data_IF_202117247939
#
_entry.id   IF_202117247939
#
_cell.length_a   1.000
_cell.length_b   1.000
_cell.length_c   1.000
_cell.angle_alpha   90.00
_cell.angle_beta   90.00
_cell.angle_gamma   90.00
#
_symmetry.space_group_name_H-M   'P 1'
#
loop_
_entity.id
_entity.type
_entity.pdbx_description
1 polymer ?
#
# COMPACT_ATOMS: atom_id res chain seq x y z
N UNK A 1 2.90 -2.12 -86.96
CA UNK A 1 2.10 -1.03 -86.10
C UNK A 1 1.64 -1.52 -84.80
N UNK A 2 1.80 -1.07 -83.61
CA UNK A 2 2.14 -1.56 -82.50
C UNK A 2 0.43 -0.59 -81.68
N UNK A 3 -0.22 -1.90 -81.51
CA UNK A 3 -1.80 -1.74 -80.54
C UNK A 3 -0.92 -1.87 -79.06
N UNK A 4 -1.37 -0.59 -78.59
CA UNK A 4 -1.26 -0.62 -77.33
C UNK A 4 -2.68 -0.81 -76.44
N UNK A 5 -2.45 -2.20 -75.58
CA UNK A 5 -3.72 -2.35 -74.34
C UNK A 5 -3.48 -1.61 -73.46
N UNK A 6 -4.64 -0.87 -72.36
CA UNK A 6 -4.72 -0.54 -71.75
C UNK A 6 -5.22 -1.17 -70.38
N UNK A 7 -4.50 -1.83 -69.67
CA UNK A 7 -4.49 -2.15 -68.48
C UNK A 7 -4.88 -1.21 -67.25
N UNK A 8 -6.25 -1.04 -67.07
CA UNK A 8 -6.92 -0.20 -65.78
C UNK A 8 -6.40 -0.82 -64.49
N UNK A 9 -5.32 -0.44 -63.46
CA UNK A 9 -5.11 -0.85 -62.42
C UNK A 9 -5.91 -0.09 -61.66
N UNK A 10 -7.30 -0.91 -61.01
CA UNK A 10 -8.09 -0.32 -59.73
C UNK A 10 -7.30 -0.06 -58.28
N UNK A 11 -5.94 0.74 -58.08
CA UNK A 11 -5.57 0.30 -56.93
C UNK A 11 -6.47 0.42 -55.86
N UNK A 12 -6.90 -0.53 -55.42
CA UNK A 12 -7.94 -1.18 -53.87
C UNK A 12 -6.61 -0.47 -52.95
N UNK A 13 -6.73 0.97 -52.35
CA UNK A 13 -6.24 1.37 -51.02
C UNK A 13 -6.92 0.35 -50.09
N UNK A 14 -6.45 -0.80 -49.95
CA UNK A 14 -7.05 -1.14 -48.51
C UNK A 14 -5.93 -0.27 -46.92
N UNK A 15 -7.03 0.57 -46.93
CA UNK A 15 -6.58 1.12 -45.22
C UNK A 15 -6.94 -0.09 -44.33
N UNK A 16 -5.35 -0.72 -44.36
CA UNK A 16 -5.66 -1.77 -42.71
C UNK A 16 -5.58 -0.69 -41.87
N UNK A 17 -6.25 -0.22 -40.95
CA UNK A 17 -6.51 -0.03 -39.60
C UNK A 17 -6.25 -0.54 -38.68
N UNK A 18 -4.81 -1.42 -38.63
CA UNK A 18 -4.19 -2.00 -37.38
C UNK A 18 -4.28 -1.38 -36.27
N UNK A 19 -5.14 -1.19 -35.85
CA UNK A 19 -5.35 -0.87 -34.20
C UNK A 19 -4.32 -1.62 -33.71
N UNK A 20 -3.25 -1.14 -33.12
CA UNK A 20 -2.28 -2.06 -32.41
C UNK A 20 -2.50 -3.28 -31.70
N UNK A 21 -2.74 -4.35 -31.70
CA UNK A 21 -3.30 -5.14 -30.30
C UNK A 21 -3.00 -5.29 -29.33
N UNK A 22 -3.87 -5.61 -28.44
CA UNK A 22 -3.00 -5.16 -26.90
C UNK A 22 -2.18 -6.24 -26.55
N UNK A 23 -1.40 -4.80 -25.59
CA UNK A 23 0.23 -6.45 -25.22
C UNK A 23 -0.32 -6.80 -24.38
N UNK A 24 0.45 -7.58 -24.34
CA UNK A 24 1.22 -8.66 -23.01
C UNK A 24 2.59 -8.33 -22.78
N UNK A 25 2.23 -7.78 -21.12
CA UNK A 25 3.67 -7.34 -20.61
C UNK A 25 3.98 -8.52 -19.00
N UNK A 26 4.76 -9.24 -19.41
CA UNK A 26 4.97 -9.93 -18.68
C UNK A 26 5.49 -9.42 -17.14
N UNK A 27 5.72 -7.93 -17.07
CA UNK A 27 6.30 -7.65 -15.78
C UNK A 27 4.55 -6.76 -14.89
N UNK A 28 3.67 -6.81 -15.90
CA UNK A 28 2.67 -6.10 -15.80
C UNK A 28 2.17 -6.73 -14.44
N UNK A 29 2.30 -8.00 -13.73
CA UNK A 29 1.50 -8.68 -12.88
C UNK A 29 2.73 -9.84 -12.02
N UNK A 30 3.87 -9.17 -11.88
CA UNK A 30 5.09 -9.99 -11.19
C UNK A 30 4.96 -9.58 -10.06
N UNK A 31 4.92 -8.57 -9.13
CA UNK A 31 5.10 -8.58 -7.70
C UNK A 31 6.08 -7.23 -7.31
N UNK A 32 6.50 -6.50 -8.46
CA UNK A 32 8.05 -6.21 -8.15
C UNK A 32 7.71 -4.53 -8.76
N UNK A 33 7.53 -3.84 -8.07
CA UNK A 33 7.07 -2.11 -8.37
C UNK A 33 8.25 -1.73 -9.08
N UNK A 34 9.54 -2.32 -8.97
CA UNK A 34 10.67 -1.64 -9.48
C UNK A 34 10.84 -2.23 -11.45
N UNK A 35 9.84 -3.33 -11.68
CA UNK A 35 9.64 -3.28 -13.09
C UNK A 35 8.42 -2.31 -13.75
N UNK A 36 8.57 -2.27 -15.24
CA UNK A 36 7.62 -1.52 -15.63
C UNK A 36 7.03 -1.95 -16.65
N UNK A 37 6.21 -1.93 -17.15
CA UNK A 37 5.33 -1.96 -18.22
C UNK A 37 5.29 -0.56 -19.00
N UNK A 38 6.12 -0.57 -20.28
CA UNK A 38 5.56 0.55 -21.00
C UNK A 38 5.15 0.16 -22.57
N UNK A 39 4.09 1.27 -22.54
CA UNK A 39 3.51 1.39 -23.56
C UNK A 39 2.93 2.65 -24.50
N UNK A 40 3.17 2.47 -25.47
CA UNK A 40 3.94 3.76 -26.43
C UNK A 40 2.27 3.87 -27.63
N UNK A 41 1.47 4.79 -27.96
CA UNK A 41 0.21 4.60 -28.61
C UNK A 41 -0.91 5.22 -28.73
N UNK A 42 -1.65 5.70 -29.28
CA UNK A 42 -2.92 6.46 -29.42
C UNK A 42 -4.49 5.27 -28.65
N UNK A 43 -3.96 4.11 -28.09
CA UNK A 43 -4.74 3.38 -27.78
C UNK A 43 -4.03 2.63 -26.49
N UNK A 44 -3.34 3.27 -25.48
CA UNK A 44 -2.85 1.82 -24.72
C UNK A 44 -3.50 0.43 -23.61
N UNK A 45 -3.55 -0.55 -23.99
CA UNK A 45 -4.46 -1.78 -23.92
C UNK A 45 -3.08 -2.76 -23.47
N UNK A 46 -3.41 -3.44 -22.15
CA UNK A 46 -2.90 -4.38 -21.51
C UNK A 46 -3.62 -5.51 -21.42
N UNK A 47 -3.52 -7.11 -22.03
CA UNK A 47 -3.78 -8.13 -21.99
C UNK A 47 -3.30 -8.32 -20.06
N UNK A 48 -4.51 -8.82 -19.25
CA UNK A 48 -3.92 -9.25 -18.00
C UNK A 48 -4.29 -10.70 -17.55
N UNK A 49 -3.00 -11.13 -17.54
CA UNK A 49 -2.96 -12.75 -16.60
C UNK A 49 -4.38 -13.06 -15.86
N UNK A 50 -5.28 -13.98 -15.94
CA UNK A 50 -6.10 -13.99 -15.18
C UNK A 50 -6.32 -15.74 -14.93
N UNK A 51 -5.59 -16.66 -14.08
CA UNK A 51 -5.79 -18.00 -13.83
C UNK A 51 -6.88 -18.42 -12.29
N UNK A 52 -7.40 -17.38 -11.99
CA UNK A 52 -8.07 -18.05 -10.89
C UNK A 52 -9.68 -18.07 -11.16
N UNK A 53 -10.33 -18.90 -10.75
CA UNK A 53 -11.90 -19.65 -11.47
C UNK A 53 -12.59 -17.74 -10.78
N UNK A 54 -13.98 -17.83 -11.45
CA UNK A 54 -14.81 -17.39 -10.78
C UNK A 54 -14.44 -15.37 -11.58
N UNK A 55 -15.85 -14.36 -11.24
CA UNK A 55 -15.63 -13.01 -11.24
C UNK A 55 -14.00 -12.34 -10.58
N UNK A 56 -14.23 -11.22 -11.60
CA UNK A 56 -13.12 -10.15 -10.83
C UNK A 56 -14.05 -9.24 -9.88
N UNK A 57 -13.91 -9.08 -8.67
CA UNK A 57 -14.30 -8.40 -8.12
C UNK A 57 -13.65 -6.76 -7.45
N UNK A 58 -12.72 -6.60 -7.36
CA UNK A 58 -11.58 -5.82 -7.49
C UNK A 58 -10.94 -5.92 -7.72
N UNK A 59 -10.10 -4.70 -8.67
CA UNK A 59 -8.75 -4.60 -9.19
C UNK A 59 -7.79 -3.51 -8.26
N UNK A 60 -6.14 -3.76 -8.35
CA UNK A 60 -5.53 -2.65 -8.01
C UNK A 60 -4.83 -2.48 -9.05
N UNK A 61 -3.97 -0.71 -9.12
CA UNK A 61 -3.85 -0.43 -10.29
C UNK A 61 -2.27 0.73 -9.43
N UNK A 62 -1.17 0.78 -9.90
CA UNK A 62 -0.33 1.58 -9.21
C UNK A 62 0.42 2.51 -9.79
N UNK A 63 0.76 3.45 -9.40
CA UNK A 63 1.86 4.46 -10.22
C UNK A 63 2.96 4.09 -10.56
N UNK A 64 4.27 4.16 -11.49
CA UNK A 64 5.31 3.95 -11.53
C UNK A 64 6.20 4.88 -10.72
N UNK A 65 7.59 4.63 -10.44
CA UNK A 65 8.38 5.38 -9.97
C UNK A 65 8.71 6.36 -11.47
N UNK A 66 8.18 6.64 -12.69
CA UNK A 66 8.16 7.74 -13.27
C UNK A 66 7.59 8.71 -12.92
N UNK A 67 7.64 9.80 -13.95
CA UNK A 67 7.15 11.45 -14.32
C UNK A 67 5.21 11.26 -14.18
N UNK A 68 4.80 11.58 -13.09
CA UNK A 68 3.36 11.98 -13.12
C UNK A 68 2.71 12.06 -14.88
N UNK A 69 3.14 12.80 -16.06
CA UNK A 69 2.51 12.21 -16.91
C UNK A 69 2.62 11.03 -17.83
N UNK A 70 3.01 10.23 -17.01
CA UNK A 70 3.06 8.58 -17.61
C UNK A 70 2.20 7.73 -16.85
N UNK A 71 1.62 8.80 -16.00
CA UNK A 71 0.28 7.91 -14.72
C UNK A 71 -1.23 8.39 -16.02
N UNK A 72 -1.69 6.31 -15.80
CA UNK A 72 -3.03 6.92 -16.33
C UNK A 72 -3.88 7.85 -15.61
N UNK A 73 -4.93 8.60 -16.41
CA UNK A 73 -5.66 9.48 -16.01
C UNK A 73 -7.51 9.37 -16.29
N UNK A 74 -7.48 7.66 -16.66
CA UNK A 74 -8.51 7.37 -16.90
C UNK A 74 -8.04 5.79 -17.89
N UNK A 75 -9.47 4.98 -17.13
CA UNK A 75 -8.91 3.48 -17.49
C UNK A 75 -10.43 2.93 -17.64
N UNK A 76 -10.58 1.67 -18.45
CA UNK A 76 -11.44 0.61 -18.63
C UNK A 76 -11.27 -0.70 -18.05
N UNK A 77 -11.53 -1.28 -17.28
CA UNK A 77 -11.47 -2.99 -17.11
C UNK A 77 -12.36 -3.25 -17.59
N UNK A 78 -12.02 -4.81 -18.82
CA UNK A 78 -12.52 -5.03 -20.03
C UNK A 78 -12.82 -6.46 -19.83
N UNK A 79 -13.82 -7.52 -19.74
CA UNK A 79 -13.72 -9.11 -19.80
C UNK A 79 -14.32 -9.56 -21.18
N UNK A 80 -13.78 -10.43 -21.65
CA UNK A 80 -14.30 -11.52 -22.57
C UNK A 80 -14.25 -12.76 -22.30
N UNK A 81 -14.95 -13.74 -22.87
CA UNK A 81 -15.27 -14.90 -22.82
C UNK A 81 -14.32 -15.34 -24.14
N UNK A 82 -14.03 -14.75 -25.39
CA UNK A 82 -13.53 -15.51 -26.49
C UNK A 82 -12.14 -14.88 -27.08
N UNK A 83 -11.95 -14.00 -26.28
CA UNK A 83 -10.57 -12.65 -26.10
C UNK A 83 -10.99 -11.87 -27.69
N UNK A 84 -12.10 -11.68 -28.50
CA UNK A 84 -12.43 -11.11 -29.44
C UNK A 84 -13.58 -10.03 -28.97
N UNK A 85 -14.41 -10.29 -28.50
CA UNK A 85 -15.73 -9.51 -27.87
C UNK A 85 -15.36 -8.89 -27.00
N UNK A 86 -15.11 -7.67 -26.18
CA UNK A 86 -14.46 -7.57 -25.21
C UNK A 86 -15.85 -6.12 -24.12
N UNK A 87 -16.88 -6.87 -23.52
CA UNK A 87 -17.43 -5.97 -22.65
C UNK A 87 -16.64 -5.05 -21.71
N UNK A 88 -17.04 -3.48 -21.36
CA UNK A 88 -16.57 -2.77 -20.50
C UNK A 88 -17.72 -3.27 -18.75
N UNK A 89 -16.36 -3.94 -17.64
CA UNK A 89 -17.17 -3.96 -16.40
C UNK A 89 -16.83 -3.28 -15.66
N UNK A 90 -15.84 -2.27 -15.59
CA UNK A 90 -15.53 -0.72 -15.03
C UNK A 90 -14.96 -0.16 -15.38
N UNK A 91 -15.18 1.06 -14.81
CA UNK A 91 -14.68 2.12 -15.80
C UNK A 91 -14.54 3.53 -15.10
N UNK A 92 -12.85 4.41 -15.18
CA UNK A 92 -12.63 4.91 -13.82
C UNK A 92 -11.71 6.43 -14.71
N UNK A 93 -12.33 7.70 -14.70
CA UNK A 93 -12.21 9.09 -14.97
C UNK A 93 -11.88 9.79 -13.91
N UNK A 94 -10.63 10.62 -14.14
CA UNK A 94 -10.41 11.96 -13.76
C UNK A 94 -9.39 11.00 -12.29
N UNK A 95 -8.91 10.46 -12.80
CA UNK A 95 -7.82 9.66 -11.55
C UNK A 95 -6.57 10.48 -11.85
N UNK A 96 -6.00 10.99 -10.38
CA UNK A 96 -5.00 11.32 -10.26
C UNK A 96 -4.21 10.64 -8.97
N UNK A 97 -3.07 10.39 -9.02
CA UNK A 97 -1.96 9.63 -7.78
C UNK A 97 -1.41 10.62 -7.23
N UNK A 98 -1.58 10.81 -6.00
CA UNK A 98 -0.79 11.22 -5.23
C UNK A 98 0.28 11.06 -4.70
N UNK A 99 1.10 10.20 -5.43
CA UNK A 99 2.59 10.03 -5.03
C UNK A 99 3.26 9.23 -6.13
N UNK A 100 4.62 8.59 -6.53
CA UNK A 100 4.86 7.44 -6.23
C UNK A 100 4.31 6.42 -6.24
N UNK A 101 4.44 4.93 -6.71
CA UNK A 101 4.35 3.79 -6.12
C UNK A 101 3.14 3.78 -5.21
N UNK A 102 1.83 4.48 -5.86
CA UNK A 102 0.53 4.65 -4.96
C UNK A 102 0.01 3.21 -5.61
N UNK A 103 -0.61 2.28 -5.08
CA UNK A 103 -1.87 1.89 -4.98
C UNK A 103 -2.66 2.43 -5.03
N UNK A 104 -3.51 1.93 -6.03
CA UNK A 104 -5.30 2.69 -5.88
C UNK A 104 -6.30 1.18 -6.00
N UNK A 105 -7.33 1.44 -5.56
CA UNK A 105 -7.94 -0.21 -4.99
C UNK A 105 -9.15 0.09 -5.72
N UNK A 106 -10.27 -0.54 -6.75
CA UNK A 106 -11.72 -0.49 -7.08
C UNK A 106 -12.19 -1.91 -7.07
N UNK A 107 -13.93 -1.39 -6.66
CA UNK A 107 -14.74 -2.34 -6.94
C UNK A 107 -14.98 -2.67 -8.14
N UNK A 108 -15.19 -3.88 -8.32
CA UNK A 108 -15.78 -3.87 -10.49
C UNK A 108 -16.86 -3.52 -10.39
N UNK A 109 -17.71 -2.52 -11.06
CA UNK A 109 -19.05 -1.83 -10.99
C UNK A 109 -19.81 -3.65 -11.79
N UNK A 110 -19.56 -3.79 -12.98
CA UNK A 110 -20.41 -5.34 -13.55
C UNK A 110 -19.27 -6.37 -13.40
N UNK A 111 -19.35 -7.05 -11.98
CA UNK A 111 -18.44 -8.29 -12.23
C UNK A 111 -18.62 -9.60 -12.71
N UNK A 112 -18.55 -10.20 -13.81
CA UNK A 112 -18.85 -11.36 -14.21
C UNK A 112 -17.89 -12.49 -14.94
N UNK A 113 -17.87 -13.29 -14.55
CA UNK A 113 -16.59 -14.24 -15.36
C UNK A 113 -16.48 -14.23 -16.98
N UNK A 114 -15.26 -14.02 -16.96
CA UNK A 114 -14.55 -13.77 -17.84
C UNK A 114 -12.93 -14.69 -18.10
N UNK A 115 -12.83 -14.91 -19.33
CA UNK A 115 -11.69 -16.13 -19.47
C UNK A 115 -10.13 -14.99 -19.62
N UNK A 116 -10.75 -13.86 -20.78
CA UNK A 116 -9.30 -12.55 -20.64
C UNK A 116 -10.18 -11.39 -20.20
N UNK A 117 -9.02 -10.96 -19.40
CA UNK A 117 -8.87 -9.61 -19.23
C UNK A 117 -8.29 -8.45 -19.58
N UNK A 118 -8.64 -7.12 -19.82
CA UNK A 118 -7.74 -6.49 -20.38
C UNK A 118 -7.88 -4.92 -20.03
N UNK A 119 -7.20 -4.18 -19.20
CA UNK A 119 -6.63 -2.67 -18.94
C UNK A 119 -6.80 -1.84 -20.17
N UNK A 120 -7.39 -1.27 -20.74
CA UNK A 120 -7.41 -0.03 -21.63
C UNK A 120 -7.23 1.35 -20.59
N UNK A 121 -6.31 2.20 -21.11
CA UNK A 121 -5.64 3.60 -20.23
C UNK A 121 -5.58 4.66 -21.09
N UNK A 122 -5.96 5.67 -20.62
CA UNK A 122 -5.49 7.41 -21.30
C UNK A 122 -4.78 8.53 -20.30
N UNK A 123 -3.99 8.80 -20.79
CA UNK A 123 -2.68 9.70 -20.02
C UNK A 123 -3.15 10.75 -20.29
N UNK A 124 -2.25 11.59 -19.62
CA UNK A 124 -3.07 13.33 -19.22
C UNK A 124 -1.99 13.68 -20.47
N UNK A 125 -1.10 13.80 -21.07
CA UNK A 125 -0.15 14.30 -21.99
C UNK A 125 0.83 12.95 -22.78
N UNK A 126 0.80 13.19 -23.91
CA UNK A 126 1.73 12.38 -25.32
C UNK A 126 0.91 11.14 -24.54
N UNK A 127 1.59 10.14 -25.22
CA UNK A 127 1.10 9.03 -25.49
C UNK A 127 1.33 7.36 -25.10
N UNK A 128 2.59 8.06 -24.11
CA UNK A 128 3.60 6.93 -23.50
C UNK A 128 2.12 6.35 -21.70
N UNK A 129 2.31 5.34 -21.96
CA UNK A 129 1.91 4.57 -20.00
C UNK A 129 2.98 4.23 -19.53
N UNK A 130 3.00 4.12 -18.10
CA UNK A 130 3.89 3.02 -17.92
C UNK A 130 3.37 2.70 -16.46
N UNK A 131 3.12 1.29 -16.29
CA UNK A 131 2.52 0.56 -15.92
C UNK A 131 3.83 -0.53 -14.69
N UNK A 132 3.76 0.18 -13.37
CA UNK A 132 4.39 -1.66 -12.83
C UNK A 132 3.64 -2.33 -12.24
N UNK A 133 2.14 -2.26 -12.20
CA UNK A 133 1.61 -3.36 -11.23
C UNK A 133 0.08 -3.18 -11.57
N UNK A 134 -0.90 -4.24 -11.88
CA UNK A 134 -1.82 -4.60 -12.03
C UNK A 134 -2.51 -5.66 -11.55
N UNK A 135 -3.11 -5.81 -10.41
CA UNK A 135 -3.80 -7.17 -9.52
C UNK A 135 -5.22 -7.33 -9.72
N UNK A 136 -6.01 -8.28 -9.88
CA UNK A 136 -7.09 -8.75 -10.21
C UNK A 136 -7.32 -9.53 -8.74
N UNK A 137 -8.78 -9.55 -8.51
CA UNK A 137 -9.40 -10.43 -7.11
C UNK A 137 -10.87 -11.17 -7.01
N UNK A 138 -10.79 -12.02 -6.57
CA UNK A 138 -12.22 -12.80 -7.12
C UNK A 138 -12.98 -12.18 -5.92
N UNK A 139 -11.86 -11.60 -4.66
CA UNK A 139 -13.10 -10.92 -3.52
C UNK A 139 -13.50 -9.25 -3.90
N UNK A 140 -14.32 -8.62 -3.42
CA UNK A 140 -14.34 -7.50 -3.04
C UNK A 140 -13.59 -6.67 -2.04
N UNK A 141 -12.46 -5.87 -2.51
CA UNK A 141 -11.48 -5.66 -1.17
C UNK A 141 -12.06 -4.38 -0.34
N UNK A 142 -12.73 -3.57 -1.24
CA UNK A 142 -13.65 -2.22 -0.78
C UNK A 142 -14.71 -2.13 0.51
N UNK A 143 -15.13 -3.66 0.69
CA UNK A 143 -16.10 -3.77 1.82
C UNK A 143 -15.88 -3.78 2.58
N UNK A 144 -16.82 -3.03 3.97
CA UNK A 144 -16.33 -2.50 5.24
C UNK A 144 -15.49 -1.30 5.67
N UNK A 145 -15.51 -0.32 4.27
CA UNK A 145 -14.56 0.59 4.56
C UNK A 145 -14.90 2.14 3.91
N UNK A 146 -16.44 1.76 3.40
CA UNK A 146 -16.59 2.94 2.03
C UNK A 146 -17.40 4.01 3.01
N UNK A 147 -17.18 4.24 4.42
CA UNK A 147 -17.80 4.97 5.59
C UNK A 147 -16.46 5.44 6.52
N UNK A 148 -15.12 5.20 6.11
CA UNK A 148 -13.68 5.45 6.99
C UNK A 148 -13.92 7.12 6.97
N UNK A 149 -14.02 7.48 8.01
CA UNK A 149 -13.73 8.96 8.55
C UNK A 149 -12.13 9.65 8.13
N UNK A 150 -12.24 9.88 7.22
CA UNK A 150 -11.25 10.84 6.80
C UNK A 150 -10.86 12.19 7.87
N UNK A 151 -9.52 12.32 8.55
CA UNK A 151 -9.33 13.69 9.06
C UNK A 151 -8.96 14.60 7.60
N UNK A 152 -8.69 16.00 7.93
CA UNK A 152 -8.44 16.86 7.07
C UNK A 152 -6.93 16.80 7.52
N UNK A 153 -6.08 17.59 6.30
CA UNK A 153 -4.49 17.20 6.15
C UNK A 153 -4.21 18.83 6.09
N UNK A 154 -3.68 19.11 7.20
CA UNK A 154 -2.82 20.86 6.78
C UNK A 154 -1.52 20.11 6.68
N UNK A 155 -0.72 20.56 5.16
CA UNK A 155 0.93 19.95 5.22
C UNK A 155 1.55 21.42 5.70
N UNK A 156 2.68 21.19 5.82
CA UNK A 156 3.59 22.54 5.76
C UNK A 156 4.85 22.60 5.45
N UNK A 157 5.90 22.66 4.42
CA UNK A 157 7.35 22.35 3.95
C UNK A 157 7.83 23.73 4.97
N UNK A 158 8.90 23.32 6.40
CA UNK A 158 8.97 24.12 7.10
C UNK A 158 11.07 24.12 6.48
N UNK A 159 10.97 23.47 5.54
CA UNK A 159 12.57 22.91 5.07
C UNK A 159 12.96 23.19 3.10
N UNK A 160 12.05 24.48 2.75
CA UNK A 160 11.30 23.81 1.33
C UNK A 160 12.42 24.29 0.33
N UNK A 161 13.65 24.54 0.64
CA UNK A 161 14.57 25.02 0.05
C UNK A 161 15.73 23.62 -0.26
N UNK A 162 15.54 22.94 0.90
CA UNK A 162 16.13 21.92 1.16
C UNK A 162 16.68 20.98 -0.07
N UNK A 163 17.39 20.18 0.13
CA UNK A 163 17.26 18.71 -0.74
C UNK A 163 16.19 17.74 0.02
N UNK A 164 16.18 17.16 0.68
CA UNK A 164 15.33 16.52 1.43
C UNK A 164 13.72 16.88 0.77
N UNK A 165 13.68 17.69 1.21
CA UNK A 165 11.91 18.59 0.27
C UNK A 165 11.95 18.55 -1.18
N UNK A 166 13.08 18.80 -1.73
CA UNK A 166 12.82 18.37 -2.99
C UNK A 166 12.88 17.22 -3.65
N UNK A 167 13.30 15.60 -2.97
CA UNK A 167 13.34 14.24 -3.18
C UNK A 167 12.05 14.10 -2.72
N UNK A 168 11.02 14.70 -1.43
CA UNK A 168 9.81 14.27 -1.17
C UNK A 168 8.76 14.61 -2.22
N UNK A 169 8.98 16.19 -2.79
CA UNK A 169 7.89 16.63 -3.55
C UNK A 169 8.12 15.49 -4.99
N UNK A 170 9.23 15.45 -5.32
CA UNK A 170 9.77 13.84 -6.52
C UNK A 170 8.64 13.10 -5.90
N UNK A 171 8.46 12.54 -4.60
CA UNK A 171 7.80 11.30 -4.04
C UNK A 171 6.52 11.62 -4.32
N UNK A 172 5.89 12.47 -3.58
CA UNK A 172 4.60 12.86 -3.17
C UNK A 172 4.29 14.01 -3.66
N UNK A 173 3.39 14.19 -5.02
CA UNK A 173 2.88 14.83 -5.36
C UNK A 173 1.77 15.82 -4.64
N UNK A 174 1.27 15.44 -4.03
CA UNK A 174 -0.34 15.97 -3.63
C UNK A 174 -0.81 15.55 -1.85
N UNK A 175 0.19 16.11 -1.22
CA UNK A 175 1.12 15.55 0.56
C UNK A 175 -0.56 15.44 0.96
N UNK A 176 -1.36 16.31 1.10
CA UNK A 176 -2.41 16.03 1.39
C UNK A 176 -3.18 15.05 1.67
N UNK A 177 -3.40 14.66 0.00
CA UNK A 177 -4.36 13.38 0.10
C UNK A 177 -3.17 11.87 0.07
N UNK A 178 -2.00 11.90 -0.06
CA UNK A 178 -0.89 10.71 0.76
C UNK A 178 -1.06 10.54 1.95
N UNK A 179 -1.27 11.62 3.21
CA UNK A 179 -1.30 11.60 4.66
C UNK A 179 -2.39 11.19 4.65
N UNK A 180 -3.76 11.49 3.74
CA UNK A 180 -5.13 10.57 3.90
C UNK A 180 -5.17 9.41 3.43
N UNK A 181 -4.71 9.35 1.95
CA UNK A 181 -4.83 7.75 2.14
C UNK A 181 -4.06 6.57 2.73
N UNK A 182 -3.28 7.14 3.62
CA UNK A 182 -2.53 5.90 4.39
C UNK A 182 -2.91 6.16 6.05
N UNK A 183 -3.82 6.85 6.29
CA UNK A 183 -4.46 6.72 7.59
C UNK A 183 -5.59 5.45 7.26
N UNK A 184 -6.57 5.19 6.59
CA UNK A 184 -7.06 4.41 5.90
C UNK A 184 -6.53 3.13 5.91
N UNK A 185 -5.13 3.21 5.07
CA UNK A 185 -4.35 1.55 4.85
C UNK A 185 -3.59 1.24 6.57
N UNK A 186 -3.17 2.17 7.71
CA UNK A 186 -2.83 2.05 9.35
C UNK A 186 -4.17 1.34 9.75
N UNK A 187 -5.17 1.82 9.48
CA UNK A 187 -6.80 1.51 9.98
C UNK A 187 -6.77 0.49 9.39
N UNK A 188 -6.44 -0.12 8.51
CA UNK A 188 -7.09 -1.57 7.43
C UNK A 188 -6.19 -2.30 8.45
N UNK A 189 -5.14 -2.20 9.27
CA UNK A 189 -4.27 -3.07 9.26
C UNK A 189 -4.65 -3.19 10.89
N UNK A 190 -5.01 -2.11 11.76
CA UNK A 190 -5.53 -2.15 12.87
C UNK A 190 -7.17 -2.58 13.56
N UNK A 191 -7.95 -2.44 12.57
CA UNK A 191 -9.08 -2.92 12.64
C UNK A 191 -10.18 -3.58 11.50
N UNK A 192 -11.11 -3.78 11.88
CA UNK A 192 -11.71 -4.86 10.86
C UNK A 192 -12.41 -4.21 9.88
N UNK A 193 -13.02 -3.07 10.04
CA UNK A 193 -13.81 -2.16 9.37
C UNK A 193 -14.17 -0.70 9.97
N UNK A 194 -14.31 0.25 9.36
CA UNK A 194 -14.39 2.11 9.54
C UNK A 194 -15.58 2.35 10.95
N UNK A 195 -16.73 1.32 11.14
CA UNK A 195 -17.40 1.24 11.91
C UNK A 195 -16.90 0.88 13.31
N UNK A 196 -15.83 0.31 13.31
CA UNK A 196 -15.08 0.07 14.80
C UNK A 196 -14.90 0.78 15.82
N UNK A 197 -14.74 1.20 16.54
CA UNK A 197 -14.46 2.52 17.67
C UNK A 197 -12.68 2.51 17.28
N UNK A 198 -12.49 3.73 17.01
CA UNK A 198 -11.43 4.29 17.01
C UNK A 198 -11.06 5.54 17.17
N UNK A 199 -9.76 6.06 18.08
CA UNK A 199 -9.78 7.40 18.59
C UNK A 199 -9.90 8.13 16.97
N UNK A 200 -11.06 9.40 17.17
CA UNK A 200 -11.71 10.72 16.61
C UNK A 200 -10.55 11.91 16.38
N UNK A 201 -9.73 10.84 15.09
CA UNK A 201 -8.36 11.97 14.42
C UNK A 201 -9.18 12.97 13.42
N UNK A 202 -9.75 13.83 14.02
CA UNK A 202 -9.87 14.98 12.54
C UNK A 202 -9.07 15.60 11.88
N UNK A 203 -8.09 16.24 12.31
CA UNK A 203 -7.04 16.66 11.98
C UNK A 203 -5.41 16.56 11.93
N UNK A 204 -4.82 16.08 10.56
CA UNK A 204 -3.27 16.26 11.17
C UNK A 204 -2.63 17.28 10.57
N UNK A 205 -1.34 17.71 11.26
CA UNK A 205 -0.94 18.69 10.91
C UNK A 205 0.89 18.53 10.13
N UNK A 206 0.57 18.07 9.15
CA UNK A 206 2.13 16.90 8.75
C UNK A 206 3.24 17.97 8.26
N UNK A 207 4.37 17.95 8.97
CA UNK A 207 5.45 19.07 8.41
C UNK A 207 6.51 18.32 7.96
N UNK A 208 7.04 19.30 7.04
CA UNK A 208 9.03 18.69 6.67
C UNK A 208 9.54 19.64 7.61
N UNK A 209 10.57 19.66 8.19
CA UNK A 209 11.65 19.99 9.13
C UNK A 209 12.81 19.86 8.77
N UNK A 210 13.71 20.86 9.33
CA UNK A 210 15.15 19.98 9.19
C UNK A 210 15.52 20.41 10.49
N UNK A 211 15.77 18.68 11.09
CA UNK A 211 16.16 18.70 12.54
C UNK A 211 17.15 16.99 12.04
N UNK A 212 18.00 16.74 13.69
CA UNK A 212 18.54 15.16 13.33
C UNK A 212 17.53 14.69 14.76
N UNK A 213 17.18 13.68 13.39
CA UNK A 213 16.17 12.71 13.70
C UNK A 213 15.29 11.92 12.64
N UNK A 214 14.17 10.87 13.23
CA UNK A 214 13.31 10.67 11.56
C UNK A 214 12.39 11.51 11.51
N UNK A 215 11.46 11.05 12.43
CA UNK A 215 10.10 11.49 12.75
C UNK A 215 9.70 11.95 14.13
N UNK A 216 8.43 12.60 14.17
CA UNK A 216 7.86 12.47 15.77
C UNK A 216 6.30 12.80 15.57
N UNK A 217 5.56 11.92 15.96
CA UNK A 217 4.13 12.22 16.29
C UNK A 217 4.32 13.17 17.69
N UNK A 218 3.02 14.41 17.58
CA UNK A 218 2.62 14.94 19.37
C UNK A 218 1.12 15.62 19.09
N UNK A 219 0.63 15.80 19.85
CA UNK A 219 -0.72 16.00 20.07
C UNK A 219 -1.90 14.69 19.92
N UNK A 220 -3.05 14.84 20.25
CA UNK A 220 -3.73 13.79 20.90
C UNK A 220 -5.30 13.84 19.91
N UNK A 221 -5.17 12.95 19.53
CA UNK A 221 -7.14 13.04 18.57
C UNK A 221 -8.03 14.34 19.72
N UNK A 222 -8.81 15.04 18.97
CA UNK A 222 -9.20 15.13 17.68
C UNK A 222 -7.93 15.41 16.74
N UNK A 223 -6.86 16.27 17.30
CA UNK A 223 -5.56 16.91 16.29
C UNK A 223 -4.38 16.37 16.79
N UNK A 224 -3.45 15.50 15.58
CA UNK A 224 -3.01 15.30 16.13
C UNK A 224 -1.27 16.27 15.57
N UNK A 225 0.12 16.28 15.46
CA UNK A 225 0.88 16.69 14.36
C UNK A 225 1.91 15.65 14.22
N UNK A 226 2.55 15.29 13.08
CA UNK A 226 3.49 14.33 12.88
C UNK A 226 4.52 15.24 11.89
N UNK A 227 5.89 15.20 12.21
CA UNK A 227 6.96 16.07 11.83
C UNK A 227 8.16 15.25 11.19
N UNK A 228 8.06 15.05 10.16
CA UNK A 228 8.98 14.38 9.10
C UNK A 228 10.43 15.38 8.91
N UNK A 229 11.37 14.38 9.33
CA UNK A 229 12.91 14.96 8.90
C UNK A 229 13.57 14.89 7.56
N UNK A 230 13.85 16.59 6.97
CA UNK A 230 14.30 16.88 5.87
C UNK A 230 15.58 15.78 5.48
N UNK A 231 16.26 15.95 6.96
CA UNK A 231 17.79 15.41 6.38
C UNK A 231 17.58 13.86 6.94
N UNK A 232 16.89 13.10 7.14
CA UNK A 232 16.46 11.79 7.11
C UNK A 232 15.75 11.40 5.33
N UNK A 233 14.63 12.09 5.11
CA UNK A 233 14.46 12.49 3.80
C UNK A 233 15.54 12.27 2.82
N UNK A 234 16.20 13.24 2.60
CA UNK A 234 17.71 13.12 2.20
C UNK A 234 18.43 12.21 2.22
N UNK A 235 18.74 11.69 3.35
CA UNK A 235 19.90 10.57 3.46
C UNK A 235 18.99 9.15 2.81
N UNK A 236 17.88 9.38 2.84
CA UNK A 236 16.89 7.86 2.35
C UNK A 236 16.53 7.94 0.66
N UNK A 237 16.67 9.06 0.28
CA UNK A 237 17.00 9.51 -1.08
C UNK A 237 18.22 8.53 -1.83
N UNK A 238 18.99 8.07 -1.13
CA UNK A 238 20.66 8.19 -1.67
C UNK A 238 20.50 6.82 -2.61
N UNK A 239 20.02 5.73 -2.20
CA UNK A 239 19.81 4.50 -3.10
C UNK A 239 18.89 5.09 -4.33
N UNK A 240 17.82 5.37 -3.78
CA UNK A 240 16.62 4.84 -4.83
C UNK A 240 15.29 5.53 -4.35
N UNK A 241 14.37 6.00 -5.43
CA UNK A 241 13.21 6.54 -5.26
C UNK A 241 12.03 6.03 -4.18
N UNK A 242 12.39 4.26 -4.80
CA UNK A 242 11.02 3.14 -4.71
C UNK A 242 11.70 3.02 -3.05
N UNK A 243 13.32 2.88 -2.94
CA UNK A 243 13.91 2.99 -0.99
C UNK A 243 13.60 4.29 -0.02
N UNK A 244 12.98 5.35 -0.81
CA UNK A 244 13.00 6.39 -0.50
C UNK A 244 11.71 6.62 -0.02
N UNK A 245 10.27 5.79 -0.92
CA UNK A 245 8.90 5.33 -0.78
C UNK A 245 8.80 4.81 0.14
N UNK A 246 9.65 3.37 0.36
CA UNK A 246 9.33 2.75 1.82
C UNK A 246 9.67 3.40 2.95
N UNK A 247 10.63 3.64 2.86
CA UNK A 247 11.06 4.35 4.26
C UNK A 247 10.28 5.64 4.31
N UNK A 248 9.66 5.97 3.85
CA UNK A 248 9.14 7.65 3.76
C UNK A 248 7.32 6.80 3.93
N UNK A 249 6.75 5.66 3.70
CA UNK A 249 5.57 5.10 4.12
C UNK A 249 5.75 4.99 5.37
N UNK A 250 6.93 3.83 5.75
CA UNK A 250 7.03 3.16 6.74
C UNK A 250 7.13 3.86 8.09
N UNK A 251 7.71 5.19 7.70
CA UNK A 251 8.02 6.23 9.01
C UNK A 251 6.81 6.61 8.84
N UNK A 252 5.73 6.96 8.31
CA UNK A 252 4.12 7.30 7.87
C UNK A 252 3.37 6.41 9.05
N UNK A 253 3.63 5.51 8.49
CA UNK A 253 2.99 4.31 8.95
C UNK A 253 3.27 3.86 10.50
N UNK A 254 4.37 4.22 11.12
CA UNK A 254 4.22 3.76 12.21
C UNK A 254 3.81 5.22 13.37
N UNK A 255 3.95 6.11 13.02
CA UNK A 255 3.45 7.87 13.43
C UNK A 255 1.63 7.39 12.92
N UNK A 256 1.59 7.01 12.50
CA UNK A 256 -0.21 7.17 12.19
C UNK A 256 -0.37 6.09 12.88
N UNK A 257 0.04 5.08 13.09
CA UNK A 257 -0.25 3.95 13.92
C UNK A 257 -0.70 4.69 15.60
N UNK A 258 0.43 5.72 15.95
CA UNK A 258 0.42 6.09 17.35
C UNK A 258 -0.96 7.28 17.23
N UNK A 259 -1.49 7.68 16.18
CA UNK A 259 -2.84 8.53 15.72
C UNK A 259 -3.99 7.38 15.90
N UNK A 260 -3.51 6.57 15.67
CA UNK A 260 -5.09 5.28 15.49
C UNK A 260 -5.29 4.17 16.78
N UNK A 261 -4.03 3.70 17.38
CA UNK A 261 -4.19 2.99 17.99
C UNK A 261 -4.92 2.91 19.66
N UNK A 262 -4.76 2.34 20.06
CA UNK A 262 -5.36 2.34 21.84
C UNK A 262 -4.72 1.82 22.84
N UNK A 263 -4.48 2.40 23.76
CA UNK A 263 -3.58 2.61 24.96
C UNK A 263 -3.39 1.05 25.90
N UNK A 264 -2.96 0.32 26.25
CA UNK A 264 -2.89 -0.49 27.45
C UNK A 264 -3.53 0.09 29.04
N UNK A 265 -4.57 -0.86 29.00
CA UNK A 265 -5.42 -0.56 30.04
C UNK A 265 -4.62 -0.75 31.76
N UNK A 266 -4.70 -0.29 32.70
CA UNK A 266 -4.47 -0.60 34.10
C UNK A 266 -3.22 -0.83 34.20
N UNK A 267 -2.26 -0.79 33.41
CA UNK A 267 -0.25 -0.66 33.90
C UNK A 267 0.49 0.19 33.77
N UNK A 268 -0.52 1.43 34.05
CA UNK A 268 0.59 2.94 34.13
C UNK A 268 0.57 3.49 32.90
N UNK A 269 1.66 4.35 32.44
CA UNK A 269 1.85 5.18 31.06
C UNK A 269 2.87 5.05 30.51
N UNK A 270 2.81 5.48 28.95
CA UNK A 270 4.44 4.58 28.43
C UNK A 270 5.61 5.40 29.04
N UNK A 271 6.03 6.26 30.11
CA UNK A 271 6.83 7.22 30.33
C UNK A 271 7.80 6.41 31.75
N UNK A 272 6.49 5.39 32.56
CA UNK A 272 6.44 4.84 33.17
C UNK A 272 6.38 3.16 33.38
N UNK A 273 6.22 2.41 32.63
CA UNK A 273 5.80 0.91 32.57
C UNK A 273 6.57 0.23 31.24
N UNK A 274 7.67 -0.35 30.80
CA UNK A 274 8.19 -0.85 30.31
C UNK A 274 6.95 -1.75 29.40
N UNK A 275 6.68 -2.44 29.74
CA UNK A 275 5.10 -2.87 29.40
C UNK A 275 4.49 -2.16 28.47
N UNK A 276 3.56 -1.29 28.75
CA UNK A 276 3.51 -0.11 28.02
C UNK A 276 3.82 0.17 27.05
N UNK A 277 5.16 0.81 27.19
CA UNK A 277 6.05 1.02 26.17
C UNK A 277 6.44 0.19 25.30
N UNK A 278 6.36 -1.06 25.41
CA UNK A 278 6.87 -2.14 24.30
C UNK A 278 5.63 -2.46 22.95
N UNK A 279 4.30 -2.23 23.93
CA UNK A 279 3.01 -2.37 23.75
C UNK A 279 2.98 -1.75 22.26
N UNK A 280 2.93 -0.36 22.69
CA UNK A 280 2.62 1.13 21.52
C UNK A 280 3.95 1.18 20.78
N UNK A 281 4.91 1.01 20.43
CA UNK A 281 6.40 1.23 20.07
C UNK A 281 6.08 -0.17 19.22
N UNK A 282 5.95 -1.25 19.19
CA UNK A 282 6.15 -2.58 18.85
C UNK A 282 4.72 -2.73 18.33
N UNK A 283 3.38 -2.40 18.17
CA UNK A 283 2.65 -2.32 17.53
C UNK A 283 2.65 -1.59 15.97
N UNK A 284 3.28 -0.38 16.79
CA UNK A 284 3.76 0.91 14.89
C UNK A 284 4.59 -0.08 14.51
N UNK A 285 5.21 -0.81 14.77
CA UNK A 285 6.27 -1.34 13.83
C UNK A 285 6.29 -2.84 13.27
N UNK A 286 5.34 -3.16 13.97
CA UNK A 286 4.12 -4.52 13.89
C UNK A 286 3.15 -4.08 11.90
N UNK A 287 2.92 -3.06 12.47
CA UNK A 287 1.80 -2.18 11.65
C UNK A 287 2.69 -2.25 9.94
N UNK A 288 4.16 -1.37 10.65
CA UNK A 288 4.67 -0.97 9.46
C UNK A 288 5.69 -2.56 8.64
N UNK A 289 5.83 -3.58 9.49
CA UNK A 289 6.08 -5.14 8.93
C UNK A 289 5.05 -4.95 8.31
N UNK A 290 3.99 -5.62 9.00
CA UNK A 290 2.81 -6.05 7.83
C UNK A 290 2.10 -5.42 6.72
N UNK A 291 2.86 -3.64 6.54
CA UNK A 291 2.56 -3.31 5.12
C UNK A 291 3.85 -3.94 4.01
N UNK A 292 4.94 -4.33 4.94
CA UNK A 292 6.30 -4.89 3.99
C UNK A 292 7.11 -3.59 4.10
N UNK A 293 7.10 -2.65 4.88
CA UNK A 293 7.87 -1.36 4.88
C UNK A 293 9.00 -2.00 5.58
N UNK A 294 9.30 -3.27 6.08
CA UNK A 294 10.41 -3.57 6.46
C UNK A 294 10.94 -4.63 5.79
N UNK A 295 12.73 -5.01 5.30
CA UNK A 295 13.12 -5.65 5.32
C UNK A 295 13.39 -7.11 6.05
N UNK A 296 12.05 -7.62 6.49
CA UNK A 296 12.06 -8.38 7.93
C UNK A 296 12.62 -9.11 7.71
N UNK A 297 12.94 -9.98 6.36
CA UNK A 297 14.05 -10.94 6.01
C UNK A 297 15.36 -10.65 6.78
N UNK A 298 15.91 -9.69 6.25
CA UNK A 298 17.05 -9.00 7.09
C UNK A 298 17.72 -8.63 8.20
N UNK A 299 16.61 -7.97 8.68
CA UNK A 299 16.24 -7.45 10.11
C UNK A 299 15.86 -8.34 11.12
N UNK A 300 15.07 -9.67 10.79
CA UNK A 300 14.80 -10.54 12.06
C UNK A 300 16.19 -10.64 12.62
N UNK A 301 16.23 -11.07 14.08
CA UNK A 301 17.16 -11.59 14.40
C UNK A 301 16.76 -12.65 16.12
N UNK A 302 17.22 -13.60 15.84
CA UNK A 302 17.02 -14.18 17.30
C UNK A 302 17.70 -13.48 18.66
N UNK A 303 17.47 -13.97 19.76
CA UNK A 303 17.64 -13.19 20.96
C UNK A 303 16.79 -11.88 21.09
N UNK A 304 16.79 -11.56 22.31
CA UNK A 304 16.19 -10.31 23.11
C UNK A 304 14.87 -10.75 23.21
N UNK A 305 14.24 -9.93 23.61
CA UNK A 305 12.14 -9.83 24.86
C UNK A 305 11.64 -9.41 23.91
N UNK A 306 10.06 -10.05 24.18
CA UNK A 306 9.08 -9.07 23.72
C UNK A 306 8.56 -8.08 24.13
N UNK A 307 9.19 -7.45 25.41
CA UNK A 307 9.32 -6.41 25.68
C UNK A 307 10.37 -5.05 24.98
N UNK A 308 11.11 -5.65 24.37
CA UNK A 308 12.09 -4.44 23.12
C UNK A 308 11.27 -3.68 23.04
N UNK A 309 10.34 -3.54 22.87
CA UNK A 309 9.45 -2.39 21.80
C UNK A 309 10.25 -2.54 20.66
N UNK A 310 9.83 -0.97 19.35
CA UNK A 310 10.09 -1.57 18.13
C UNK A 310 10.01 -2.60 17.32
N UNK A 311 11.25 -2.76 16.50
CA UNK A 311 11.23 -3.67 15.86
C UNK A 311 11.23 -5.45 16.86
N UNK A 312 12.25 -5.58 17.87
CA UNK A 312 12.19 -6.26 18.18
C UNK A 312 10.43 -7.39 18.87
N UNK A 313 9.82 -6.27 19.29
CA UNK A 313 8.00 -6.35 19.88
C UNK A 313 7.72 -6.24 18.59
N UNK A 314 8.01 -5.92 17.18
CA UNK A 314 6.90 -5.38 16.59
C UNK A 314 6.84 -6.65 15.33
N UNK A 315 8.57 -6.93 15.24
CA UNK A 315 8.69 -8.43 14.17
C UNK A 315 7.98 -9.52 14.96
N UNK A 316 7.62 -9.59 16.39
CA UNK A 316 7.48 -10.90 17.06
C UNK A 316 5.74 -10.55 17.06
N UNK A 317 4.90 -9.34 16.81
CA UNK A 317 3.31 -9.37 16.48
C UNK A 317 3.04 -9.80 15.23
N UNK A 318 4.11 -9.22 14.21
CA UNK A 318 3.44 -8.91 13.11
C UNK A 318 3.87 -10.55 12.34
N UNK A 319 4.76 -11.53 12.91
CA UNK A 319 5.05 -13.06 13.03
C UNK A 319 3.88 -13.91 13.24
N UNK A 320 3.17 -13.25 14.43
CA UNK A 320 1.84 -14.10 15.05
C UNK A 320 1.02 -13.59 13.88
N UNK A 321 0.80 -13.25 12.49
CA UNK A 321 -0.09 -13.53 11.34
C UNK A 321 0.09 -14.51 10.51
N UNK A 322 1.37 -14.72 10.86
CA UNK A 322 1.50 -16.94 10.20
C UNK A 322 1.06 -17.41 10.54
N UNK A 323 0.14 -17.28 12.01
CA UNK A 323 -0.68 -18.49 12.52
C UNK A 323 -2.53 -18.39 12.68
N UNK A 324 -2.51 -16.94 12.20
CA UNK A 324 -3.74 -16.19 12.23
C UNK A 324 -3.46 -14.43 11.86
N UNK A 325 -4.17 -14.63 10.80
CA UNK A 325 -3.70 -13.91 9.76
C UNK A 325 -4.51 -11.96 10.13
N UNK A 326 -5.31 -12.75 11.01
CA UNK A 326 -6.30 -11.45 11.93
C UNK A 326 -5.42 -11.09 13.21
N UNK A 327 -3.59 -11.29 13.18
CA UNK A 327 -3.61 -11.73 14.72
C UNK A 327 -3.21 -9.83 14.86
N UNK A 328 -2.43 -9.11 14.09
CA UNK A 328 -2.30 -7.80 14.49
C UNK A 328 -3.83 -6.96 15.18
N UNK A 329 -4.72 -7.32 14.69
CA UNK A 329 -6.09 -6.91 14.73
C UNK A 329 -6.29 -7.39 15.78
N UNK A 330 -6.78 -8.74 16.37
CA UNK A 330 -7.05 -8.87 17.38
C UNK A 330 -6.25 -8.78 18.89
N UNK A 331 -4.70 -8.87 18.48
CA UNK A 331 -3.61 -8.20 19.63
C UNK A 331 -4.16 -6.77 20.06
N UNK A 332 -4.22 -5.81 18.87
CA UNK A 332 -4.77 -4.64 19.41
C UNK A 332 -6.05 -4.79 19.83
N UNK A 333 -6.93 -5.16 19.35
CA UNK A 333 -8.63 -5.12 19.90
C UNK A 333 -8.55 -5.88 21.49
N UNK A 334 -7.50 -6.54 21.66
CA UNK A 334 -7.13 -6.78 23.44
C UNK A 334 -6.78 -5.39 24.14
N UNK A 335 -6.07 -4.99 23.74
CA UNK A 335 -5.54 -3.36 23.87
C UNK A 335 -7.17 -2.39 24.70
N UNK A 336 -7.70 -2.60 23.86
CA UNK A 336 -9.35 -1.90 24.27
C UNK A 336 -9.69 -2.99 24.96
N UNK A 337 -10.43 -4.69 25.04
CA UNK A 337 -10.89 -5.22 25.83
C UNK A 337 -10.51 -5.50 26.78
N UNK A 338 -9.49 -6.01 27.36
CA UNK A 338 -8.35 -6.54 28.54
C UNK A 338 -9.03 -5.64 29.50
N UNK A 339 -9.49 -5.26 30.72
CA UNK A 339 -9.56 -4.68 31.73
C UNK A 339 -8.35 -3.67 31.93
N UNK A 340 -7.44 -5.19 32.81
CA UNK A 340 -6.00 -4.83 32.87
C UNK A 340 -5.04 -5.69 31.88
N UNK A 341 -4.62 -4.45 30.85
CA UNK A 341 -3.71 -5.57 30.14
C UNK A 341 -2.34 -6.19 30.13
N UNK A 342 -2.02 -6.75 29.48
CA UNK A 342 -0.84 -7.48 29.59
C UNK A 342 -0.50 -7.99 28.23
N UNK A 343 0.50 -8.67 27.89
CA UNK A 343 1.21 -9.37 26.62
C UNK A 343 0.79 -10.83 26.80
N UNK A 344 0.68 -11.54 28.16
CA UNK A 344 0.23 -12.89 28.14
C UNK A 344 -1.52 -12.88 27.81
N UNK A 345 -2.19 -12.11 28.51
CA UNK A 345 -3.64 -11.76 28.51
C UNK A 345 -3.75 -11.59 26.88
N UNK A 346 -2.97 -10.82 25.96
CA UNK A 346 -3.30 -10.71 24.85
C UNK A 346 -3.57 -11.72 24.04
N UNK A 347 -2.50 -12.80 23.87
CA UNK A 347 -1.77 -14.02 23.96
C UNK A 347 -3.45 -14.41 23.79
N UNK A 348 -3.36 -14.56 25.08
CA UNK A 348 -4.92 -15.58 25.38
C UNK A 348 -5.90 -14.74 24.76
N UNK A 349 -5.90 -13.92 24.78
CA UNK A 349 -7.43 -13.25 23.82
C UNK A 349 -7.17 -13.58 22.48
N UNK A 350 -5.97 -13.56 21.67
CA UNK A 350 -6.31 -13.97 20.42
C UNK A 350 -5.71 -15.43 20.09
N UNK A 351 -4.88 -15.95 20.65
CA UNK A 351 -5.03 -17.63 20.71
C UNK A 351 -5.56 -18.86 21.46
N UNK A 352 -6.59 -18.17 23.07
CA UNK A 352 -7.10 -18.85 24.01
C UNK A 352 -6.16 -19.16 24.98
N UNK A 353 -6.86 -19.23 26.14
CA UNK A 353 -6.36 -19.62 27.42
C UNK A 353 -5.26 -20.52 27.70
N UNK A 354 -4.66 -21.69 26.84
CA UNK A 354 -4.06 -22.40 26.52
C UNK A 354 -2.66 -21.97 26.32
N UNK A 355 -2.34 -21.24 25.55
CA UNK A 355 -1.55 -19.96 25.15
C UNK A 355 -0.82 -19.55 26.29
N UNK A 356 0.62 -18.88 26.02
CA UNK A 356 1.27 -18.35 27.34
C UNK A 356 2.39 -17.10 26.33
N UNK A 357 2.25 -16.01 26.73
CA UNK A 357 3.46 -14.83 25.92
C UNK A 357 4.85 -15.53 26.13
N UNK A 358 5.36 -16.54 26.41
CA UNK A 358 6.70 -17.36 27.23
C UNK A 358 6.94 -18.16 25.54
N UNK A 359 6.02 -19.31 25.71
CA UNK A 359 5.45 -20.20 24.87
C UNK A 359 5.30 -19.77 23.51
N UNK A 360 4.81 -18.46 22.95
CA UNK A 360 4.80 -18.00 21.81
C UNK A 360 6.00 -17.44 21.42
N UNK A 361 6.61 -16.69 22.32
CA UNK A 361 8.08 -16.27 21.92
C UNK A 361 9.05 -17.55 21.83
N UNK A 362 8.94 -18.50 22.59
CA UNK A 362 10.09 -19.47 22.21
C UNK A 362 9.75 -19.85 20.98
N UNK A 363 8.18 -20.41 20.45
CA UNK A 363 7.84 -20.97 18.82
C UNK A 363 8.76 -19.46 18.14
N UNK A 364 8.58 -18.25 18.15
CA UNK A 364 9.37 -17.46 17.32
C UNK A 364 10.22 -17.36 17.55
N UNK A 365 11.31 -17.47 18.31
CA UNK A 365 12.92 -17.86 18.64
C UNK A 365 12.95 -18.89 18.31
N UNK A 366 12.69 -20.27 17.79
CA UNK A 366 12.67 -21.54 17.17
C UNK A 366 12.95 -21.50 15.54
N UNK A 367 11.67 -20.62 15.23
CA UNK A 367 10.89 -19.63 13.98
C UNK A 367 12.63 -19.10 13.18
N UNK A 368 13.33 -18.12 14.14
CA UNK A 368 14.17 -17.32 13.25
C UNK A 368 15.72 -18.24 13.46
N UNK A 369 15.47 -19.64 14.21
CA UNK A 369 16.62 -20.02 13.93
C UNK A 369 16.85 -21.49 13.01
N UNK A 370 15.24 -21.81 12.59
CA UNK A 370 15.17 -22.86 11.54
C UNK A 370 16.14 -22.30 10.46
N UNK A 371 16.50 -23.16 9.73
CA UNK A 371 17.16 -23.70 8.47
C UNK A 371 16.16 -23.33 7.17
N UNK A 372 14.81 -22.78 7.38
CA UNK A 372 13.91 -22.31 6.65
C UNK A 372 14.60 -21.05 6.58
N UNK A 373 14.67 -20.34 7.42
CA UNK A 373 14.88 -18.93 7.37
C UNK A 373 16.47 -18.41 7.81
N UNK A 374 17.53 -19.10 7.80
CA UNK A 374 18.83 -18.57 7.84
C UNK A 374 19.12 -18.27 6.26
#
# INVERSE_FOLDING_TARGET
MKVLVWISFVLSLFFSCSGKEAQECGTLQDGDLTTVCRVVGERNRFLLNWSQEGAVKSYKIWSSGEIPSRDPVAWQLKGSVDGKSWAVIDEQREQAFCSRYQEKLYAVKHPESYNYYMLEVEVSRGDTVVLPEVELYTRNLTVNWEHFAYPEVVFTDEDDTSRGSAYYRQLVQIPEEYIKYHTRKVAEILYFKASDPMPEVRQIDYSLKNFNGVSYKGGEPPVVHIVYSTQHIEKSAEESLFKLDAETRGVLYHELTHAYQQEPKNIGSYGTNKTFWACIEGLADAVRAEAGLFDVKTLRKPGGNWMDGYKTTGFFIQWLTTKDPDAIRKFHQSVRDLETWSFDGAIKYVFGEQQSIDGMWQEYQAFLTSEENK
#
